data_IF_481304806263
#
_entry.id   IF_481304806263
#
_cell.length_a   1.000
_cell.length_b   1.000
_cell.length_c   1.000
_cell.angle_alpha   90.00
_cell.angle_beta   90.00
_cell.angle_gamma   90.00
#
_symmetry.space_group_name_H-M   'P 1'
#
loop_
_entity.id
_entity.type
_entity.pdbx_description
1 polymer ?
#
# COMPACT_ATOMS: atom_id res chain seq x y z
N UNK A 1 24.23 -13.62 -25.73
CA UNK A 1 23.20 -13.53 -24.93
C UNK A 1 22.91 -12.07 -24.62
N UNK A 2 22.05 -11.10 -25.55
CA UNK A 2 21.88 -9.67 -25.48
C UNK A 2 20.97 -9.56 -24.08
N UNK A 3 21.19 -9.45 -22.83
CA UNK A 3 21.10 -9.10 -22.03
C UNK A 3 20.13 -7.94 -22.09
N UNK A 4 18.38 -7.93 -22.55
CA UNK A 4 18.20 -6.55 -22.61
C UNK A 4 18.02 -5.68 -20.92
N UNK A 5 18.64 -4.80 -20.66
CA UNK A 5 18.66 -4.45 -19.62
C UNK A 5 17.34 -3.60 -19.44
N UNK A 6 16.61 -4.23 -18.82
CA UNK A 6 15.15 -3.63 -18.05
C UNK A 6 14.63 -2.55 -17.50
N UNK A 7 15.68 -0.96 -18.28
CA UNK A 7 15.49 -0.37 -17.25
C UNK A 7 14.13 0.54 -17.76
N UNK A 8 13.52 1.29 -17.09
CA UNK A 8 11.82 1.87 -16.89
C UNK A 8 11.90 2.82 -16.24
N UNK A 9 10.95 3.75 -16.15
CA UNK A 9 10.57 4.72 -15.22
C UNK A 9 9.41 4.53 -14.48
N UNK A 10 9.89 4.70 -12.99
CA UNK A 10 8.94 4.65 -11.94
C UNK A 10 8.50 6.04 -11.71
N UNK A 11 7.05 6.20 -11.25
CA UNK A 11 6.21 7.65 -10.32
C UNK A 11 5.72 7.58 -9.34
N UNK A 12 6.79 7.91 -8.23
CA UNK A 12 5.88 8.48 -6.64
C UNK A 12 5.16 9.70 -7.28
N UNK A 13 3.93 9.42 -6.53
CA UNK A 13 3.20 10.69 -6.58
C UNK A 13 2.95 11.32 -4.99
N UNK A 14 3.13 12.75 -5.24
CA UNK A 14 2.98 13.39 -3.82
C UNK A 14 1.88 14.24 -3.86
N UNK A 15 0.39 14.10 -3.59
CA UNK A 15 -0.55 14.92 -3.91
C UNK A 15 -2.03 14.26 -2.77
N UNK A 16 -2.60 15.45 -1.92
CA UNK A 16 -3.93 15.32 -1.93
C UNK A 16 -4.85 14.59 -2.62
N UNK A 17 -5.49 13.62 -2.09
CA UNK A 17 -6.93 13.77 -2.31
C UNK A 17 -7.85 14.37 -2.78
N UNK A 18 -9.22 14.52 -3.05
CA UNK A 18 -10.30 15.49 -3.10
C UNK A 18 -10.87 14.53 -1.90
N UNK A 19 -11.22 15.84 -0.51
CA UNK A 19 -10.76 14.89 0.77
C UNK A 19 -12.35 14.36 0.74
N UNK A 20 -12.97 12.73 1.49
CA UNK A 20 -13.91 12.08 1.56
C UNK A 20 -14.90 12.31 0.46
N UNK A 21 -14.18 13.02 -0.47
CA UNK A 21 -15.38 12.45 -1.66
C UNK A 21 -14.09 11.53 -2.85
N UNK A 22 -15.13 10.26 -3.31
CA UNK A 22 -13.93 9.10 -3.83
C UNK A 22 -14.54 9.41 -5.33
N UNK A 23 -15.08 9.79 -6.04
CA UNK A 23 -15.68 10.07 -7.52
C UNK A 23 -14.79 11.02 -7.55
N UNK A 24 -14.01 12.19 -6.90
CA UNK A 24 -13.77 13.22 -7.73
C UNK A 24 -12.14 13.21 -7.33
N UNK A 25 -11.55 11.91 -6.21
CA UNK A 25 -10.59 12.08 -5.80
C UNK A 25 -10.35 10.62 -7.24
N UNK A 26 -11.15 9.64 -7.36
CA UNK A 26 -10.51 8.89 -8.72
C UNK A 26 -10.20 10.00 -9.71
N UNK A 27 -11.47 10.97 -10.18
CA UNK A 27 -10.76 11.51 -11.02
C UNK A 27 -9.67 12.65 -11.75
N UNK A 28 -9.26 12.82 -10.12
CA UNK A 28 -7.75 13.50 -9.85
C UNK A 28 -7.11 12.00 -10.12
N UNK A 29 -7.02 11.15 -9.60
CA UNK A 29 -6.01 9.77 -9.76
C UNK A 29 -5.79 9.41 -11.12
N UNK A 30 -6.80 9.67 -12.02
CA UNK A 30 -6.77 9.43 -13.69
C UNK A 30 -6.15 10.30 -14.31
N UNK A 31 -6.16 11.55 -14.16
CA UNK A 31 -5.57 12.84 -14.40
C UNK A 31 -3.61 12.22 -14.23
N UNK A 32 -3.64 12.35 -12.68
CA UNK A 32 -2.18 12.22 -12.73
C UNK A 32 -1.54 10.77 -13.05
N UNK A 33 -2.47 9.83 -13.43
CA UNK A 33 -2.16 8.61 -13.84
C UNK A 33 -1.51 8.65 -15.21
N UNK A 34 -2.84 9.33 -16.19
CA UNK A 34 -2.35 10.10 -17.43
C UNK A 34 -1.11 10.83 -17.44
N UNK A 35 -0.96 11.87 -16.48
CA UNK A 35 0.00 13.17 -16.77
C UNK A 35 1.90 11.96 -16.60
N UNK A 36 1.58 10.88 -15.64
CA UNK A 36 2.74 9.73 -15.27
C UNK A 36 3.05 8.95 -16.59
N UNK A 37 2.02 8.55 -17.19
CA UNK A 37 2.41 7.85 -18.69
C UNK A 37 2.95 8.53 -19.54
N UNK A 38 2.19 9.93 -19.82
CA UNK A 38 2.75 10.92 -20.76
C UNK A 38 4.39 11.00 -20.34
N UNK A 39 4.82 11.20 -19.27
CA UNK A 39 6.68 11.22 -18.89
C UNK A 39 6.90 9.66 -18.79
N UNK A 40 6.52 9.31 -19.33
CA UNK A 40 6.95 7.74 -19.95
C UNK A 40 7.07 6.63 -18.55
N UNK A 41 6.41 7.16 -17.42
CA UNK A 41 6.52 5.62 -16.13
C UNK A 41 5.28 4.71 -17.03
N UNK A 42 6.38 3.47 -16.44
CA UNK A 42 5.86 2.20 -16.38
C UNK A 42 4.95 1.52 -14.64
N UNK A 43 5.04 2.23 -14.44
CA UNK A 43 4.52 2.22 -12.53
C UNK A 43 4.47 3.47 -12.08
N UNK A 44 3.11 3.62 -11.64
CA UNK A 44 2.73 4.99 -10.97
C UNK A 44 2.47 4.70 -9.45
N UNK A 45 2.81 4.93 -8.25
CA UNK A 45 2.35 4.46 -6.74
C UNK A 45 1.84 5.49 -6.30
N UNK A 46 0.86 5.28 -5.60
CA UNK A 46 0.17 6.35 -4.87
C UNK A 46 -0.27 6.48 -3.10
N UNK A 47 -0.22 7.45 -2.30
CA UNK A 47 -0.07 7.12 -1.39
C UNK A 47 -0.98 6.29 -0.54
N UNK A 48 -0.82 6.05 0.63
CA UNK A 48 -2.09 4.82 2.15
C UNK A 48 -2.83 6.33 1.98
N UNK A 49 -4.20 4.97 1.60
CA UNK A 49 -5.90 5.98 1.76
C UNK A 49 -6.01 7.02 1.08
N UNK A 50 -5.17 7.07 -0.23
CA UNK A 50 -5.44 8.13 -1.19
C UNK A 50 -6.92 8.25 -1.92
N UNK A 51 -7.39 7.45 -1.67
CA UNK A 51 -9.37 7.13 -1.40
C UNK A 51 -9.78 6.73 -0.37
N UNK A 52 -10.91 7.26 0.43
CA UNK A 52 -11.01 8.88 0.09
C UNK A 52 -10.13 9.86 0.45
N UNK A 53 -9.00 9.34 1.23
CA UNK A 53 -8.31 10.12 2.04
C UNK A 53 -8.15 9.55 3.63
N UNK A 54 -7.01 10.03 4.19
CA UNK A 54 -6.76 9.36 5.22
C UNK A 54 -7.43 9.67 6.73
N UNK A 55 -8.10 9.40 7.26
CA UNK A 55 -9.40 9.49 8.32
C UNK A 55 -8.48 10.32 9.44
N UNK A 56 -8.18 11.76 9.20
CA UNK A 56 -7.27 12.65 10.20
C UNK A 56 -8.56 12.68 10.97
N UNK A 57 -9.54 12.89 11.29
CA UNK A 57 -10.89 12.68 12.56
C UNK A 57 -10.25 11.85 13.40
N UNK A 58 -10.16 10.91 13.43
CA UNK A 58 -10.06 9.88 14.65
C UNK A 58 -8.71 10.14 15.73
N UNK A 59 -7.41 10.93 15.22
CA UNK A 59 -6.68 11.71 16.01
C UNK A 59 -7.01 12.86 16.50
N UNK A 60 -8.44 13.57 16.35
CA UNK A 60 -8.60 15.30 16.24
C UNK A 60 -9.29 15.20 17.73
N UNK A 61 -9.88 14.16 18.50
CA UNK A 61 -10.69 14.19 19.68
C UNK A 61 -11.22 12.56 20.33
N UNK A 62 -11.98 12.93 20.95
CA UNK A 62 -12.51 11.71 21.74
C UNK A 62 -13.29 10.57 20.13
N UNK A 63 -12.93 9.20 20.43
CA UNK A 63 -13.79 8.45 19.62
C UNK A 63 -15.15 8.22 19.57
N UNK A 64 -16.34 9.13 20.41
CA UNK A 64 -17.83 9.82 19.88
C UNK A 64 -17.72 11.49 19.52
N UNK A 65 -16.59 12.18 19.05
CA UNK A 65 -16.76 13.06 18.38
C UNK A 65 -16.19 12.57 16.89
N UNK A 66 -15.47 11.49 16.75
CA UNK A 66 -14.54 11.16 15.88
C UNK A 66 -15.93 10.68 14.37
N UNK A 67 -17.12 10.00 15.44
CA UNK A 67 -18.59 9.17 15.12
C UNK A 67 -19.11 10.12 13.77
N UNK A 68 -19.22 11.58 14.11
CA UNK A 68 -19.61 12.21 13.17
C UNK A 68 -19.43 12.15 12.11
N UNK A 69 -18.45 11.94 11.45
CA UNK A 69 -17.47 11.49 10.12
C UNK A 69 -17.60 10.56 9.97
N UNK A 70 -17.98 9.54 10.27
CA UNK A 70 -17.74 7.80 10.06
C UNK A 70 -18.55 7.70 9.15
N UNK A 71 -20.03 7.79 9.05
CA UNK A 71 -21.09 7.71 8.40
C UNK A 71 -20.65 8.16 6.74
N UNK A 72 -19.73 9.20 6.55
CA UNK A 72 -19.55 9.61 5.27
C UNK A 72 -18.42 9.05 4.72
N UNK A 73 -17.57 8.85 5.79
CA UNK A 73 -16.26 8.50 4.95
C UNK A 73 -16.86 6.49 4.72
N UNK A 74 -17.49 6.18 5.78
CA UNK A 74 -17.85 4.97 5.07
C UNK A 74 -18.41 4.88 3.34
N UNK A 75 -19.17 6.12 3.50
CA UNK A 75 -20.02 5.40 2.30
C UNK A 75 -18.99 6.17 1.24
N UNK A 76 -18.15 6.92 0.88
CA UNK A 76 -17.28 7.89 -0.16
C UNK A 76 -15.93 6.20 0.37
N UNK A 77 -16.21 4.90 0.90
CA UNK A 77 -15.10 4.64 0.91
C UNK A 77 -15.21 3.17 -0.47
N UNK A 78 -14.17 2.84 -1.34
CA UNK A 78 -13.85 1.95 -2.32
C UNK A 78 -14.59 0.64 -2.30
N UNK A 79 -15.29 0.02 -3.22
CA UNK A 79 -15.62 -1.37 -2.96
C UNK A 79 -14.77 -2.10 -4.43
N UNK A 80 -13.69 -2.76 -4.17
CA UNK A 80 -13.47 -3.95 -5.08
C UNK A 80 -14.24 -4.30 -6.55
N UNK A 81 -13.94 -3.98 -7.48
CA UNK A 81 -15.16 -4.32 -8.05
C UNK A 81 -16.21 -3.67 -8.74
N UNK A 82 -16.14 -2.92 -8.23
CA UNK A 82 -17.45 -1.78 -8.32
C UNK A 82 -16.96 -0.93 -9.61
N UNK A 83 -18.10 -0.46 -10.11
CA UNK A 83 -17.94 0.85 -11.23
C UNK A 83 -16.23 1.64 -11.07
N UNK A 84 -16.29 2.36 -9.75
CA UNK A 84 -15.41 2.94 -9.25
C UNK A 84 -13.98 2.41 -9.48
N UNK A 85 -13.46 1.06 -8.92
CA UNK A 85 -12.85 0.30 -9.07
C UNK A 85 -12.39 0.03 -10.35
N UNK A 86 -13.82 -0.17 -11.29
CA UNK A 86 -13.06 -0.22 -12.45
C UNK A 86 -12.38 0.36 -13.69
N UNK A 87 -12.95 1.43 -13.02
CA UNK A 87 -12.83 3.36 -13.71
C UNK A 87 -10.87 3.15 -13.20
N UNK A 88 -10.46 2.83 -12.33
CA UNK A 88 -8.82 2.66 -11.72
C UNK A 88 -8.11 1.80 -13.22
N UNK A 89 -8.77 0.35 -13.29
CA UNK A 89 -8.56 -0.90 -13.88
C UNK A 89 -8.09 -0.30 -15.13
N UNK A 90 -9.33 0.27 -15.48
CA UNK A 90 -9.55 1.01 -17.05
C UNK A 90 -8.21 2.29 -17.00
N UNK A 91 -8.04 3.16 -16.43
CA UNK A 91 -6.87 4.23 -16.10
C UNK A 91 -5.37 3.70 -16.37
N UNK A 92 -5.32 2.28 -16.03
CA UNK A 92 -4.03 1.57 -15.79
C UNK A 92 -3.52 0.96 -17.30
N UNK A 93 -4.78 0.41 -17.86
CA UNK A 93 -4.66 -0.03 -19.32
C UNK A 93 -4.82 0.98 -20.05
N UNK A 94 -5.63 1.90 -20.23
CA UNK A 94 -5.79 3.19 -21.26
C UNK A 94 -4.10 3.50 -21.78
N UNK A 95 -3.25 3.88 -20.53
CA UNK A 95 -2.27 4.25 -20.25
C UNK A 95 -1.04 3.60 -20.01
N UNK A 96 -1.68 2.31 -20.26
CA UNK A 96 -0.02 0.77 -20.09
C UNK A 96 0.79 1.52 -19.36
N UNK A 97 0.15 1.16 -17.70
CA UNK A 97 0.78 1.34 -16.50
C UNK A 97 0.51 0.60 -15.51
N UNK A 98 1.23 0.00 -14.82
CA UNK A 98 1.09 -0.46 -13.47
C UNK A 98 0.93 0.33 -12.45
N UNK A 99 -0.35 0.34 -11.93
CA UNK A 99 -0.72 1.00 -10.70
C UNK A 99 -0.48 -0.04 -9.65
N UNK A 100 -0.26 0.59 -8.04
CA UNK A 100 -0.12 0.88 -6.78
C UNK A 100 -0.58 1.82 -6.20
N UNK A 101 -2.35 1.56 -5.62
CA UNK A 101 -3.32 2.09 -5.41
C UNK A 101 -3.73 2.22 -3.75
N UNK A 102 -3.32 3.09 -2.99
CA UNK A 102 -3.81 3.38 -1.63
C UNK A 102 -4.92 3.52 -1.67
N UNK A 103 -5.97 2.98 -0.65
CA UNK A 103 -7.40 3.44 -0.44
C UNK A 103 -7.67 2.72 0.71
N UNK A 104 -9.14 3.00 1.41
CA UNK A 104 -9.85 2.58 2.24
C UNK A 104 -10.64 1.68 1.41
N UNK A 105 -10.75 0.26 1.59
CA UNK A 105 -11.69 -0.19 1.48
C UNK A 105 -12.75 -0.67 1.94
N UNK A 106 -13.82 -0.91 1.51
CA UNK A 106 -15.74 -0.84 1.89
C UNK A 106 -15.56 -2.83 1.76
N UNK A 107 -16.01 -3.06 2.29
CA UNK A 107 -16.25 -4.80 2.34
C UNK A 107 -17.31 -4.99 3.51
N UNK A 108 -18.84 -4.90 2.91
CA UNK A 108 -19.97 -4.69 3.73
C UNK A 108 -20.04 -3.56 4.26
N UNK A 109 -19.70 -3.75 6.07
CA UNK A 109 -19.86 -3.66 6.81
C UNK A 109 -18.85 -2.71 7.71
N UNK A 110 -17.48 -3.11 6.87
CA UNK A 110 -16.48 -3.07 7.64
C UNK A 110 -15.14 -2.17 6.76
N UNK A 111 -14.93 -1.48 7.25
CA UNK A 111 -12.90 -0.58 6.68
C UNK A 111 -11.95 -1.07 7.01
N UNK A 112 -11.05 -1.47 5.79
CA UNK A 112 -9.90 -1.37 5.70
C UNK A 112 -8.96 -0.75 5.04
N UNK A 113 -7.49 -0.47 5.66
CA UNK A 113 -6.46 -0.13 4.55
C UNK A 113 -6.10 -0.74 3.83
N UNK A 114 -6.26 -0.35 2.14
CA UNK A 114 -5.86 -1.62 1.29
C UNK A 114 -4.80 -0.66 0.52
N UNK A 115 -4.27 -1.89 -0.92
CA UNK A 115 -3.60 -1.19 -1.67
C UNK A 115 -3.96 -2.34 -2.72
N UNK A 116 -4.54 -1.94 -4.09
CA UNK A 116 -4.42 -2.55 -5.04
C UNK A 116 -3.25 -2.53 -6.26
N UNK A 117 -2.99 -3.98 -6.85
CA UNK A 117 -1.85 -3.53 -7.88
C UNK A 117 -2.38 -4.03 -8.90
N UNK A 118 -2.28 -3.39 -9.72
CA UNK A 118 -3.15 -3.62 -11.20
C UNK A 118 -2.19 -3.27 -12.28
N UNK A 119 -2.23 -3.97 -13.32
CA UNK A 119 -0.86 -4.66 -14.33
C UNK A 119 -1.23 -3.33 -15.37
N UNK A 120 -0.45 -3.38 -16.45
CA UNK A 120 -0.57 -2.17 -17.43
C UNK A 120 -1.85 -3.08 -18.73
N UNK A 121 -2.50 -3.79 -18.39
CA UNK A 121 -3.72 -4.18 -19.26
C UNK A 121 -4.83 -3.97 -18.56
N UNK A 122 -5.34 -4.13 -17.29
CA UNK A 122 -6.10 -3.27 -16.28
C UNK A 122 -6.43 -4.21 -15.49
N UNK A 123 -5.90 -5.88 -15.22
CA UNK A 123 -6.00 -6.70 -14.58
C UNK A 123 -5.52 -6.22 -13.32
N UNK A 124 -6.14 -6.72 -12.11
CA UNK A 124 -6.06 -6.20 -10.49
C UNK A 124 -5.48 -7.91 -10.60
N UNK A 125 -3.98 -7.84 -10.18
CA UNK A 125 -2.96 -8.99 -9.66
C UNK A 125 -3.47 -9.16 -8.46
N UNK A 126 -3.77 -7.95 -7.66
CA UNK A 126 -3.56 -7.93 -6.21
C UNK A 126 -4.44 -6.95 -5.42
N UNK A 127 -5.47 -7.29 -4.63
CA UNK A 127 -5.69 -6.04 -3.13
C UNK A 127 -5.15 -6.81 -2.00
N UNK A 128 -4.55 -5.88 -1.53
CA UNK A 128 -3.81 -6.34 0.28
C UNK A 128 -4.33 -5.50 0.89
N UNK A 129 -4.90 -5.84 2.46
CA UNK A 129 -4.94 -4.63 3.74
C UNK A 129 -3.96 -4.97 4.33
N UNK A 130 -3.22 -3.83 4.76
CA UNK A 130 -2.75 -3.48 5.91
C UNK A 130 -2.89 -4.40 7.16
N UNK A 131 -1.37 -5.30 7.41
CA UNK A 131 -2.00 -6.44 8.84
C UNK A 131 -2.08 -5.76 9.91
N UNK A 132 -1.48 -4.80 10.36
CA UNK A 132 -2.17 -4.18 11.14
C UNK A 132 -2.37 -2.44 11.80
N UNK A 133 -3.43 -1.83 11.52
CA UNK A 133 -3.68 -0.26 11.43
C UNK A 133 -3.21 -0.01 13.30
N UNK A 134 -2.35 1.37 12.19
CA UNK A 134 -1.67 2.01 13.80
C UNK A 134 -2.38 2.68 14.94
N UNK A 135 -2.28 2.77 16.20
CA UNK A 135 -3.15 3.13 17.08
C UNK A 135 -4.76 3.24 17.11
N UNK A 136 -4.95 5.08 16.64
CA UNK A 136 -6.23 5.58 16.67
C UNK A 136 -6.59 4.74 15.25
N UNK A 137 -6.25 3.87 14.38
CA UNK A 137 -6.71 3.68 13.09
C UNK A 137 -7.46 2.43 12.96
N UNK A 138 -7.14 1.91 14.53
CA UNK A 138 -7.70 0.62 14.85
C UNK A 138 -9.44 1.02 15.21
N UNK A 139 -9.67 2.53 15.69
CA UNK A 139 -11.22 2.51 15.63
C UNK A 139 -12.06 2.31 14.90
N UNK A 140 -11.15 3.00 13.23
CA UNK A 140 -12.02 2.58 12.10
C UNK A 140 -11.60 0.98 11.43
N UNK A 141 -10.75 1.26 11.04
CA UNK A 141 -10.34 -0.56 10.43
C UNK A 141 -10.10 -1.42 11.34
N UNK A 142 -10.29 -3.07 10.00
CA UNK A 142 -9.93 -4.19 10.27
C UNK A 142 -8.38 -4.38 9.46
N UNK A 143 -8.14 -6.35 10.33
CA UNK A 143 -6.55 -6.11 10.23
C UNK A 143 -6.79 -6.76 8.76
N UNK A 144 -5.60 -7.07 8.22
CA UNK A 144 -5.11 -8.03 7.20
C UNK A 144 -4.29 -9.20 7.91
N UNK A 145 -4.17 -10.22 6.63
CA UNK A 145 -3.80 -11.62 7.58
C UNK A 145 -2.26 -11.77 6.70
N UNK A 146 -1.82 -12.90 6.77
CA UNK A 146 -1.01 -13.67 6.69
C UNK A 146 -0.81 -13.30 5.14
N UNK A 147 -1.67 -13.90 3.91
CA UNK A 147 -1.54 -13.47 2.70
C UNK A 147 -1.25 -12.19 2.11
N UNK A 148 -1.46 -11.11 2.66
CA UNK A 148 -1.65 -9.97 2.68
C UNK A 148 0.13 -9.20 2.17
N UNK A 149 0.85 -10.27 3.04
CA UNK A 149 2.22 -10.01 2.79
C UNK A 149 3.08 -10.99 1.84
N UNK A 150 2.79 -10.58 0.65
CA UNK A 150 2.98 -11.06 -0.73
C UNK A 150 3.70 -10.00 -1.44
N UNK A 151 4.54 -10.88 -2.25
CA UNK A 151 5.52 -10.03 -3.21
C UNK A 151 4.97 -10.81 -5.01
N UNK A 152 4.12 -9.83 -5.81
CA UNK A 152 3.93 -10.22 -7.27
C UNK A 152 4.96 -10.38 -7.67
N UNK A 153 4.64 -11.30 -9.12
CA UNK A 153 5.33 -11.57 -10.54
C UNK A 153 4.91 -10.72 -11.06
N UNK A 154 5.32 -9.61 -11.97
CA UNK A 154 5.40 -8.72 -12.54
C UNK A 154 5.92 -7.99 -13.83
N UNK A 155 5.62 -7.95 -14.63
CA UNK A 155 5.98 -7.17 -16.35
C UNK A 155 7.42 -6.63 -16.01
N UNK A 156 7.22 -6.08 -14.28
CA UNK A 156 8.51 -5.01 -14.54
C UNK A 156 8.84 -5.86 -13.24
N UNK A 157 8.65 -6.79 -12.94
CA UNK A 157 9.62 -7.56 -12.02
C UNK A 157 8.84 -7.86 -10.51
N UNK A 158 9.72 -8.42 -9.69
CA UNK A 158 9.19 -8.61 -7.85
C UNK A 158 8.42 -7.31 -7.79
N UNK A 159 7.41 -7.12 -7.47
CA UNK A 159 7.02 -5.55 -6.52
C UNK A 159 5.81 -5.72 -5.53
N UNK A 160 6.33 -5.80 -4.94
CA UNK A 160 5.56 -5.86 -2.81
C UNK A 160 4.84 -4.42 -2.71
N UNK A 161 3.97 -4.16 -2.02
CA UNK A 161 3.91 -3.24 -1.31
C UNK A 161 3.21 -3.39 0.16
N UNK A 162 3.67 -2.24 1.26
CA UNK A 162 3.27 -2.36 2.22
C UNK A 162 2.75 -0.36 2.87
N UNK A 163 2.07 -0.61 3.76
CA UNK A 163 1.23 0.76 4.03
C UNK A 163 2.03 1.06 5.84
N UNK A 164 2.52 2.66 5.26
CA UNK A 164 3.33 3.03 6.31
C UNK A 164 3.77 2.83 7.67
N UNK A 165 3.23 2.29 8.86
CA UNK A 165 4.16 2.02 9.99
C UNK A 165 4.23 -0.18 9.75
N UNK A 166 4.06 -0.20 9.35
CA UNK A 166 4.15 -1.84 8.57
C UNK A 166 5.72 -2.09 8.12
N UNK A 167 6.11 -0.69 7.65
CA UNK A 167 7.52 -0.79 7.69
C UNK A 167 8.70 -0.68 8.95
N UNK A 168 8.21 -0.54 10.30
CA UNK A 168 8.67 -0.67 11.32
C UNK A 168 9.07 -1.92 12.05
N UNK A 169 8.00 -2.78 11.00
CA UNK A 169 7.83 -4.33 11.78
C UNK A 169 9.14 -5.21 11.44
N UNK A 170 10.08 -5.45 11.86
CA UNK A 170 10.68 -5.96 11.57
C UNK A 170 10.91 -7.63 10.62
N UNK A 171 10.68 -8.27 11.27
CA UNK A 171 9.99 -10.00 10.99
C UNK A 171 8.31 -9.53 9.56
N UNK A 172 7.68 -8.28 9.52
CA UNK A 172 7.52 -8.33 8.47
C UNK A 172 7.94 -7.66 7.08
N UNK A 173 9.08 -7.00 7.30
CA UNK A 173 9.79 -6.73 6.55
C UNK A 173 10.83 -7.91 5.37
N UNK A 174 11.35 -8.88 6.53
CA UNK A 174 11.60 -9.66 6.94
C UNK A 174 11.33 -10.95 5.52
N UNK A 175 9.88 -11.02 5.96
CA UNK A 175 9.09 -11.95 5.12
C UNK A 175 8.87 -11.27 3.55
N UNK A 176 8.90 -10.16 3.76
CA UNK A 176 8.80 -9.60 2.11
C UNK A 176 9.92 -9.51 1.27
N UNK A 177 10.99 -9.41 2.12
CA UNK A 177 12.72 -9.69 1.86
C UNK A 177 12.87 -11.40 1.26
N UNK A 178 12.36 -12.02 1.77
CA UNK A 178 12.29 -13.37 1.76
C UNK A 178 11.74 -13.89 0.47
N UNK A 179 10.86 -13.26 -0.12
CA UNK A 179 10.25 -13.39 -1.49
C UNK A 179 11.04 -12.91 -2.24
N UNK A 180 11.96 -12.47 -1.93
CA UNK A 180 12.81 -11.77 -3.31
C UNK A 180 12.46 -10.77 -3.88
N UNK A 181 11.98 -9.72 -3.33
CA UNK A 181 11.31 -8.46 -3.69
C UNK A 181 12.42 -7.68 -4.61
N UNK A 182 12.13 -6.98 -5.69
CA UNK A 182 12.69 -6.50 -6.11
C UNK A 182 12.46 -4.29 -6.36
N UNK A 183 11.41 -4.24 -6.25
CA UNK A 183 10.68 -3.30 -6.28
C UNK A 183 9.18 -3.16 -5.03
N UNK A 184 9.56 -2.01 -4.69
CA UNK A 184 8.81 -2.23 -3.29
C UNK A 184 7.83 -0.74 -3.41
N UNK A 185 6.48 -0.99 -3.06
CA UNK A 185 6.00 0.60 -2.88
C UNK A 185 5.49 1.02 -1.44
N UNK A 186 6.14 1.69 -0.83
CA UNK A 186 6.10 1.97 0.82
C UNK A 186 5.36 3.23 0.79
N UNK A 187 3.76 2.85 0.63
CA UNK A 187 2.97 3.86 0.71
C UNK A 187 2.35 4.79 2.40
N UNK A 188 2.45 6.16 2.15
CA UNK A 188 2.37 7.03 3.12
C UNK A 188 1.56 7.70 3.28
N UNK A 189 0.68 8.13 4.50
CA UNK A 189 -0.09 8.90 4.70
C UNK A 189 0.85 10.37 4.48
N UNK A 190 0.11 11.84 4.70
CA UNK A 190 1.11 13.47 4.69
C UNK A 190 1.75 13.00 6.37
N UNK A 191 2.96 13.85 6.39
CA UNK A 191 3.19 13.99 8.05
C UNK A 191 3.09 15.10 8.37
N UNK A 192 1.40 15.00 8.23
CA UNK A 192 1.19 16.82 8.98
C UNK A 192 0.49 17.20 10.35
N UNK A 193 0.38 15.30 10.90
CA UNK A 193 0.14 15.38 12.26
C UNK A 193 0.73 15.22 13.27
N UNK A 194 0.38 16.59 14.00
CA UNK A 194 1.42 16.24 15.62
C UNK A 194 2.72 16.24 15.42
N UNK A 195 3.44 17.21 14.40
CA UNK A 195 4.48 17.82 13.87
C UNK A 195 5.54 18.04 14.97
N UNK A 196 5.00 19.34 15.89
CA UNK A 196 5.32 19.81 16.82
C UNK A 196 5.76 18.95 18.23
N UNK A 197 4.64 17.30 18.36
CA UNK A 197 4.61 17.04 19.91
C UNK A 197 5.37 15.54 19.66
N UNK A 198 5.44 14.47 18.33
CA UNK A 198 6.17 13.15 17.77
C UNK A 198 6.81 13.15 16.88
N UNK A 199 8.33 13.39 17.18
CA UNK A 199 9.24 13.24 15.80
C UNK A 199 9.05 12.12 15.56
N UNK A 200 8.57 10.54 16.13
CA UNK A 200 8.75 9.60 15.25
C UNK A 200 7.12 8.96 13.98
N UNK A 201 6.87 10.23 13.99
CA UNK A 201 5.26 10.21 13.14
C UNK A 201 5.70 11.27 12.39
N UNK A 202 6.59 11.89 12.28
CA UNK A 202 7.70 13.17 11.77
C UNK A 202 7.87 12.45 9.96
N UNK A 203 7.92 13.35 8.94
CA UNK A 203 8.57 12.92 7.45
C UNK A 203 9.74 12.48 7.66
N UNK A 204 11.01 13.30 8.41
CA UNK A 204 12.08 12.90 8.67
C UNK A 204 12.83 11.38 9.27
N UNK A 205 11.77 10.88 9.95
CA UNK A 205 12.49 9.18 10.85
C UNK A 205 11.55 8.74 9.48
N UNK A 206 10.12 8.30 8.99
CA UNK A 206 9.98 7.86 8.15
C UNK A 206 9.92 7.63 6.88
N UNK A 207 10.90 8.87 6.08
CA UNK A 207 11.76 9.00 5.28
C UNK A 207 13.21 7.83 5.56
N UNK A 208 13.38 8.04 6.70
CA UNK A 208 14.50 6.87 7.20
C UNK A 208 14.59 5.56 7.05
N UNK A 209 13.20 5.44 7.79
CA UNK A 209 12.77 3.85 7.56
C UNK A 209 12.22 3.55 6.28
N UNK A 210 11.59 4.30 5.30
CA UNK A 210 11.99 3.86 3.72
C UNK A 210 13.11 3.66 3.16
N UNK A 211 13.66 4.36 3.36
CA UNK A 211 16.08 4.63 2.94
C UNK A 211 16.29 2.98 3.73
N UNK A 212 16.07 2.66 4.80
CA UNK A 212 16.60 1.74 5.71
C UNK A 212 15.66 0.03 4.86
N UNK A 213 14.43 0.28 4.23
CA UNK A 213 13.89 -0.71 3.68
C UNK A 213 14.72 -1.22 2.76
N UNK A 214 15.48 -0.22 1.77
CA UNK A 214 15.66 -0.15 0.39
C UNK A 214 16.97 -0.98 0.48
N UNK A 215 17.69 -0.70 1.53
CA UNK A 215 19.11 -1.67 2.17
C UNK A 215 19.41 -2.51 3.38
N UNK A 216 18.74 -2.41 3.75
CA UNK A 216 18.10 -3.76 4.47
C UNK A 216 17.12 -5.73 3.17
N UNK A 217 16.20 -4.77 2.22
CA UNK A 217 15.73 -5.53 1.34
C UNK A 217 16.70 -5.52 0.01
N UNK A 218 17.78 -4.77 -0.59
CA UNK A 218 18.69 -4.77 -1.67
C UNK A 218 17.25 -4.39 -2.86
N UNK A 219 16.11 -3.67 -2.60
CA UNK A 219 15.52 -3.37 -3.55
C UNK A 219 14.99 -1.87 -3.89
N UNK A 220 14.99 -1.72 -5.01
CA UNK A 220 13.83 -0.19 -4.93
C UNK A 220 12.60 0.32 -4.51
N UNK A 221 12.87 1.41 -3.59
CA UNK A 221 12.03 1.13 -2.78
C UNK A 221 11.54 2.86 -3.62
N UNK A 222 9.99 2.95 -3.59
CA UNK A 222 8.95 4.10 -4.23
C UNK A 222 7.97 4.69 -3.45
N UNK A 223 8.66 5.63 -2.85
CA UNK A 223 8.09 6.09 -1.43
C UNK A 223 6.89 6.95 -1.39
N UNK A 224 5.48 7.12 -2.17
CA UNK A 224 4.35 8.27 -2.26
C UNK A 224 4.25 9.39 -0.93
N UNK A 225 3.90 9.96 -0.87
CA UNK A 225 3.15 10.41 0.12
C UNK A 225 1.89 11.51 0.16
N UNK A 226 1.20 11.47 0.34
CA UNK A 226 -0.04 12.36 0.34
C UNK A 226 0.60 13.52 1.18
N UNK A 227 -0.44 15.21 0.98
CA UNK A 227 -0.45 16.26 0.98
C UNK A 227 -1.76 16.69 2.01
N UNK A 228 -1.86 16.83 3.36
CA UNK A 228 -2.75 17.52 3.42
C UNK A 228 -3.28 19.19 3.07
N UNK A 229 -4.40 19.94 2.39
CA UNK A 229 -4.73 20.75 2.13
C UNK A 229 -5.29 20.96 2.70
N UNK A 230 -5.15 22.52 2.77
CA UNK A 230 -6.36 23.93 3.80
C UNK A 230 -7.56 23.50 3.86
N UNK A 231 -8.35 23.08 3.23
CA UNK A 231 -9.74 23.03 2.93
C UNK A 231 -9.98 21.05 3.64
N UNK A 232 -8.92 20.37 4.16
CA UNK A 232 -8.96 19.49 4.57
C UNK A 232 -8.79 19.76 6.25
N UNK A 233 -7.67 20.76 6.42
CA UNK A 233 -7.84 21.13 7.96
C UNK A 233 -8.99 21.76 8.34
N UNK A 234 -9.59 22.81 7.63
CA UNK A 234 -10.85 24.30 8.08
C UNK A 234 -12.02 22.75 7.74
N UNK A 235 -12.29 21.73 6.98
CA UNK A 235 -13.65 20.87 7.27
C UNK A 235 -12.98 19.66 8.44
N UNK A 236 -12.09 19.65 9.06
CA UNK A 236 -11.78 18.64 9.90
C UNK A 236 -11.85 19.30 11.63
N UNK A 237 -11.25 20.69 11.48
CA UNK A 237 -10.69 21.42 12.58
C UNK A 237 -11.31 22.68 13.16
N UNK A 238 -12.41 22.46 13.69
CA UNK A 238 -13.20 23.27 14.41
C UNK A 238 -12.84 23.96 15.63
N UNK A 239 -11.50 23.87 16.05
CA UNK A 239 -11.11 24.72 17.48
C UNK A 239 -9.21 24.42 16.88
N UNK A 240 -8.81 25.24 18.08
CA UNK A 240 -7.25 25.80 17.43
C UNK A 240 -6.53 24.54 18.22
N UNK A 241 -7.20 24.35 19.19
CA UNK A 241 -6.44 22.61 19.46
C UNK A 241 -6.42 21.96 18.26
N UNK A 242 -7.67 21.89 17.36
CA UNK A 242 -7.35 20.82 16.53
C UNK A 242 -6.59 21.15 15.20
N UNK A 243 -6.58 22.31 15.35
CA UNK A 243 -5.84 23.18 14.05
C UNK A 243 -4.19 23.02 14.35
N UNK A 244 -3.66 23.24 15.88
CA UNK A 244 -2.70 23.14 16.32
C UNK A 244 -1.96 21.48 16.09
N UNK A 245 -2.99 20.10 16.19
CA UNK A 245 -2.50 18.65 15.89
C UNK A 245 -2.38 18.23 14.20
N UNK A 246 -3.10 18.74 13.66
CA UNK A 246 -2.81 18.47 11.96
C UNK A 246 -2.66 20.19 11.44
N UNK A 247 -1.93 20.27 10.79
CA UNK A 247 -1.08 21.08 9.77
C UNK A 247 -1.64 20.61 8.44
N UNK A 248 -1.01 21.89 7.42
CA UNK A 248 -1.43 21.55 5.77
C UNK A 248 0.34 20.83 5.82
N UNK A 249 0.55 20.41 4.59
CA UNK A 249 1.56 20.13 4.30
C UNK A 249 1.85 18.48 3.87
N UNK A 250 3.10 18.84 4.86
CA UNK A 250 3.38 16.96 5.17
C UNK A 250 3.59 15.62 3.97
N UNK A 251 3.99 16.34 2.91
CA UNK A 251 4.62 15.18 1.82
C UNK A 251 5.82 15.30 1.64
N UNK A 252 6.71 13.87 1.87
CA UNK A 252 7.53 13.62 2.23
C UNK A 252 8.00 12.37 0.94
N UNK A 253 7.57 12.29 -0.34
CA UNK A 253 7.55 11.25 -1.47
C UNK A 253 9.14 11.33 -2.34
N UNK A 254 9.69 10.37 -2.01
CA UNK A 254 11.06 9.70 -2.05
C UNK A 254 11.14 8.40 -3.03
N UNK A 255 11.93 8.31 -3.61
CA UNK A 255 12.29 6.92 -4.20
C UNK A 255 14.32 6.90 -4.00
N UNK A 256 14.40 5.28 -3.62
CA UNK A 256 15.72 5.22 -2.94
C UNK A 256 15.51 3.84 -4.04
N UNK A 257 16.90 3.91 -4.21
CA UNK A 257 17.76 2.75 -5.06
C UNK A 257 18.24 1.35 -3.90
N UNK A 258 18.67 0.65 -4.25
CA UNK A 258 18.66 -0.75 -3.78
C UNK A 258 19.83 -0.80 -2.71
N UNK A 259 20.89 0.26 -3.27
CA UNK A 259 21.50 0.85 -1.83
C UNK A 259 21.46 1.71 -1.17
N UNK A 260 20.22 2.43 -1.05
CA UNK A 260 19.58 3.68 -0.47
C UNK A 260 19.79 4.78 -0.94
N UNK A 261 20.77 5.03 -1.89
CA UNK A 261 20.83 6.47 -2.61
C UNK A 261 19.52 6.67 -2.85
N UNK A 262 19.53 8.15 -2.98
CA UNK A 262 18.35 8.91 -3.28
C UNK A 262 18.22 9.36 -4.57
N UNK A 263 17.20 9.18 -5.02
CA UNK A 263 17.64 8.93 -6.69
C UNK A 263 16.30 9.99 -7.16
N UNK A 264 15.95 10.65 -6.30
CA UNK A 264 15.10 12.08 -6.96
C UNK A 264 15.35 13.24 -5.58
N UNK A 265 14.81 14.58 -6.05
CA UNK A 265 14.93 15.74 -5.51
C UNK A 265 14.07 15.81 -5.39
N UNK A 266 13.76 15.94 -3.81
CA UNK A 266 12.02 15.84 -3.04
C UNK A 266 11.46 17.17 -3.78
N UNK A 267 9.70 17.58 -3.35
CA UNK A 267 9.02 18.38 -3.94
C UNK A 267 9.51 19.10 -2.17
N UNK A 268 8.74 20.23 -2.40
CA UNK A 268 8.44 20.86 -1.16
C UNK A 268 7.08 20.47 -0.25
N UNK A 269 7.02 20.23 1.01
CA UNK A 269 6.04 19.80 1.91
C UNK A 269 4.44 20.23 1.36
N UNK A 270 4.34 20.93 0.89
CA UNK A 270 2.82 21.43 0.51
C UNK A 270 2.32 21.30 -1.35
N UNK A 271 3.69 21.30 -1.64
CA UNK A 271 3.99 20.90 -3.26
C UNK A 271 3.19 19.51 -3.51
N UNK A 272 2.20 19.63 -4.21
CA UNK A 272 1.60 18.55 -4.81
C UNK A 272 2.48 18.43 -6.67
N UNK A 273 2.79 17.09 -6.55
CA UNK A 273 3.30 16.62 -7.79
C UNK A 273 3.89 15.50 -8.36
N UNK A 274 4.62 14.82 -8.84
CA UNK A 274 5.24 13.20 -9.91
C UNK A 274 6.91 13.86 -9.26
N UNK A 275 7.42 12.48 -8.53
CA UNK A 275 8.38 12.48 -8.51
C UNK A 275 8.88 11.04 -9.94
N UNK A 276 9.91 10.98 -10.29
CA UNK A 276 10.43 10.05 -11.53
C UNK A 276 11.85 10.22 -11.18
N UNK A 277 11.60 8.34 -11.62
CA UNK A 277 13.46 7.99 -11.58
C UNK A 277 13.62 6.75 -12.74
N UNK A 278 14.60 6.46 -13.51
CA UNK A 278 14.86 5.53 -14.38
C UNK A 278 15.18 4.51 -13.41
N UNK A 279 14.84 3.14 -13.10
CA UNK A 279 15.36 2.53 -12.58
C UNK A 279 15.60 0.95 -13.65
N UNK A 280 17.05 0.23 -13.37
CA UNK A 280 17.73 -1.06 -13.74
C UNK A 280 17.40 -2.04 -12.88
N UNK A 281 16.94 -3.09 -13.22
CA UNK A 281 16.95 -4.52 -12.00
C UNK A 281 18.11 -4.87 -11.76
N UNK A 282 19.27 -4.62 -12.63
CA UNK A 282 20.75 -4.76 -12.98
C UNK A 282 21.04 -4.54 -11.33
N UNK A 283 21.01 -3.29 -10.74
CA UNK A 283 21.29 -2.55 -9.47
C UNK A 283 21.12 -3.23 -8.21
N UNK A 284 19.68 -4.01 -8.26
CA UNK A 284 19.36 -5.13 -7.24
C UNK A 284 19.88 -6.27 -7.47
N UNK A 285 20.79 -6.78 -8.36
CA UNK A 285 21.88 -7.71 -8.39
C UNK A 285 23.05 -7.56 -7.64
N UNK A 286 23.65 -5.94 -8.16
CA UNK A 286 25.16 -6.14 -7.68
C UNK A 286 24.46 -5.82 -6.41
N UNK A 287 23.34 -4.92 -5.76
CA UNK A 287 23.17 -4.53 -4.43
C UNK A 287 23.04 -5.95 -3.19
N UNK A 288 22.62 -6.89 -3.79
CA UNK A 288 22.75 -8.41 -3.47
C UNK A 288 23.98 -9.12 -3.41
N UNK A 289 24.55 -9.19 -4.55
CA UNK A 289 26.32 -9.37 -4.17
C UNK A 289 27.10 -9.01 -2.94
N UNK A 290 26.77 -8.07 -2.42
CA UNK A 290 27.01 -7.44 -1.96
C UNK A 290 26.54 -7.80 -0.15
N UNK A 291 25.92 -8.28 -0.02
CA UNK A 291 25.03 -8.68 1.30
C UNK A 291 23.50 -8.95 1.04
N UNK A 292 23.21 -10.13 0.53
CA UNK A 292 21.58 -10.11 0.70
C UNK A 292 21.18 -11.07 1.69
N UNK A 293 20.56 -10.04 2.87
CA UNK A 293 20.23 -10.47 3.80
C UNK A 293 19.24 -11.44 4.32
N UNK A 294 18.48 -12.27 3.02
CA UNK A 294 18.12 -13.46 3.30
C UNK A 294 18.60 -14.76 2.39
N UNK A 295 19.76 -14.41 2.03
CA UNK A 295 20.79 -15.21 1.45
C UNK A 295 21.81 -15.45 1.85
N UNK A 296 23.20 -15.19 1.35
CA UNK A 296 24.44 -15.58 2.01
C UNK A 296 24.89 -14.63 2.94
N UNK A 297 24.26 -13.89 3.16
CA UNK A 297 24.51 -12.81 4.89
C UNK A 297 23.47 -12.90 5.54
N UNK A 298 22.87 -14.43 5.54
CA UNK A 298 21.87 -14.73 6.73
C UNK A 298 22.68 -16.10 7.37
N UNK A 299 22.54 -16.04 8.60
CA UNK A 299 22.97 -17.23 9.64
C UNK A 299 21.16 -17.94 10.15
N UNK A 300 21.04 -18.85 9.10
CA UNK A 300 19.20 -19.62 9.50
C UNK A 300 19.71 -20.64 10.35
N UNK A 301 21.23 -20.79 10.61
CA UNK A 301 21.31 -21.88 11.93
C UNK A 301 21.06 -20.86 13.42
N UNK A 302 21.34 -19.70 13.60
CA UNK A 302 20.89 -18.71 14.25
C UNK A 302 19.70 -18.51 14.53
N UNK A 303 18.82 -18.03 13.17
CA UNK A 303 17.72 -16.87 13.48
C UNK A 303 17.04 -17.49 12.30
N UNK A 304 15.57 -17.75 12.57
CA UNK A 304 15.04 -18.23 11.53
C UNK A 304 13.42 -17.86 11.63
N UNK A 305 12.91 -16.92 10.78
CA UNK A 305 10.96 -16.67 10.27
C UNK A 305 10.34 -17.65 10.61
N UNK A 306 9.14 -18.04 11.26
CA UNK A 306 8.16 -18.45 11.08
C UNK A 306 6.95 -18.26 10.39
N UNK A 307 6.60 -18.30 9.19
CA UNK A 307 5.81 -17.25 8.50
C UNK A 307 4.02 -18.21 8.09
N UNK A 308 3.18 -17.72 8.38
CA UNK A 308 1.70 -17.82 8.18
C UNK A 308 1.83 -17.39 6.66
N UNK A 309 1.49 -17.61 5.44
CA UNK A 309 1.29 -16.69 4.32
C UNK A 309 -0.10 -17.21 4.59
N UNK A 310 -0.91 -17.87 4.64
CA UNK A 310 -2.41 -18.02 4.31
C UNK A 310 -3.48 -17.09 4.60
N UNK A 311 -4.61 -16.98 3.63
CA UNK A 311 -5.65 -16.04 3.99
C UNK A 311 -6.41 -16.51 5.09
N UNK A 312 -6.90 -15.76 6.06
CA UNK A 312 -8.30 -16.46 7.41
C UNK A 312 -8.60 -15.60 6.90
N UNK A 313 -9.98 -16.04 5.96
CA UNK A 313 -11.03 -15.43 5.95
C UNK A 313 -11.74 -15.95 6.98
N UNK A 314 -12.78 -15.15 7.41
CA UNK A 314 -13.66 -15.64 8.69
C UNK A 314 -14.86 -16.73 8.51
N UNK A 315 -14.73 -16.42 6.86
CA UNK A 315 -16.02 -17.81 6.31
C UNK A 315 -15.33 -18.31 5.29
N UNK A 316 -15.52 -19.98 5.43
CA UNK A 316 -15.03 -20.73 4.08
C UNK A 316 -16.23 -21.22 3.84
N UNK A 317 -16.55 -21.54 2.70
CA UNK A 317 -17.56 -21.99 2.11
C UNK A 317 -16.97 -23.50 1.37
N UNK A 318 -17.31 -24.38 2.33
CA UNK A 318 -16.98 -25.80 1.55
C UNK A 318 -17.76 -26.12 0.30
N UNK A 319 -17.33 -26.30 -0.93
CA UNK A 319 -18.82 -26.36 -1.94
C UNK A 319 -19.00 -27.79 -2.26
N UNK A 320 -18.07 -28.53 -1.27
CA UNK A 320 -18.30 -30.56 -1.31
C UNK A 320 -19.34 -30.36 -0.77
N UNK A 321 -20.22 -31.19 -0.67
CA UNK A 321 -21.71 -31.51 0.21
C UNK A 321 -20.45 -32.38 1.14
N UNK A 322 -21.00 -31.65 2.73
CA UNK A 322 -20.90 -32.22 3.79
C UNK A 322 -21.83 -33.82 3.94
N UNK A 323 -22.02 -33.97 3.33
CA UNK A 323 -22.27 -35.75 2.97
C UNK A 323 -22.70 -36.49 2.04
N UNK A 324 -21.89 -37.21 2.10
CA UNK A 324 -21.72 -38.90 0.48
C UNK A 324 -22.95 -39.20 1.50
N UNK A 325 -24.00 -39.49 0.56
CA UNK A 325 -25.38 -39.47 0.98
C UNK A 325 -24.70 -41.34 0.20
N UNK A 326 -23.63 -41.86 0.88
CA UNK A 326 -23.79 -43.13 0.50
C UNK A 326 -24.36 -43.79 1.46
N UNK A 327 -25.93 -44.34 0.62
CA UNK A 327 -27.08 -44.99 0.82
C UNK A 327 -26.30 -46.59 1.26
N UNK A 328 -26.18 -47.05 2.52
CA UNK A 328 -25.62 -48.46 2.77
C UNK A 328 -26.46 -49.33 1.98
N UNK A 329 -26.80 -49.99 0.56
CA UNK A 329 -27.66 -51.04 0.28
C UNK A 329 -27.23 -52.22 0.93
N UNK A 330 -27.69 -52.95 2.22
CA UNK A 330 -27.44 -54.04 2.85
C UNK A 330 -27.87 -55.02 1.64
N UNK A 331 -26.99 -55.24 1.24
CA UNK A 331 -28.37 -56.71 0.35
C UNK A 331 -27.86 -57.35 1.56
N UNK A 332 -29.10 -58.11 2.04
CA UNK A 332 -30.00 -59.22 2.55
C UNK A 332 -29.45 -60.39 1.53
N UNK A 333 -28.19 -61.00 1.96
CA UNK A 333 -28.12 -62.37 1.15
C UNK A 333 -28.69 -63.67 2.10
N UNK A 334 -29.83 -63.95 1.76
CA UNK A 334 -30.35 -65.05 2.30
C UNK A 334 -29.69 -66.55 2.05
N UNK A 335 -29.60 -66.68 3.42
CA UNK A 335 -29.14 -68.56 3.54
C UNK A 335 -30.16 -69.41 2.78
N UNK A 336 -29.67 -69.92 1.94
CA UNK A 336 -30.72 -71.82 1.47
C UNK A 336 -29.21 -72.59 1.49
#
# INVERSE_FOLDING_TARGET
>A
MTTHSHAYRVAAVQAAPVYMNLNASIDKAITIITEAAKNGASLVAFPENFLPGYPWFVWLGAPVWAMQFMTEYHKQALIVGSEQYQRLEKAAADNRVHLVMGFTERDNGSLYMSQAIIDDKGKTIATRRKLKPTHAERLVFGEGDGGDIAVHETALGKLGALCCWEHIQPLTKFAMYSQHEQIHVAAWPSFSLYTEVTPAIGGEVNTAVSRTYAVEGQCYVIAPCAVTPQDTVDLLCSTDEQRALLKTGGGFTRIYGPDGASLVTPLEEDEEGILYADINLDAVTMAKISGDAVGHYSRNDVTRLIFNNQSLRPVHINEAPLFDNAVNTFSDEEES
#
